data_IF_763723876203
#
_entry.id   IF_763723876203
#
_cell.length_a   1.000
_cell.length_b   1.000
_cell.length_c   1.000
_cell.angle_alpha   90.00
_cell.angle_beta   90.00
_cell.angle_gamma   90.00
#
_symmetry.space_group_name_H-M   'P 1'
#
loop_
_entity.id
_entity.type
_entity.pdbx_description
1 polymer ?
#
# COMPACT_ATOMS: atom_id res chain seq x y z
N UNK A 1 13.30 -12.69 7.46
CA UNK A 1 13.73 -12.45 6.22
C UNK A 1 11.60 -12.88 5.66
N UNK A 2 11.20 -11.63 5.32
CA UNK A 2 9.86 -12.29 4.82
C UNK A 2 9.92 -11.84 3.41
N UNK A 3 8.69 -12.51 2.77
CA UNK A 3 8.32 -12.53 1.03
C UNK A 3 8.41 -11.11 1.03
N UNK A 4 8.57 -10.06 1.28
CA UNK A 4 8.50 -8.94 1.10
C UNK A 4 10.07 -7.71 1.42
N UNK A 5 11.07 -8.41 1.45
CA UNK A 5 12.41 -7.84 1.55
C UNK A 5 12.80 -7.35 0.56
N UNK A 6 12.23 -7.82 -0.69
CA UNK A 6 13.33 -7.50 -1.84
C UNK A 6 11.78 -6.21 -2.51
N UNK A 7 11.12 -5.67 -2.01
CA UNK A 7 10.07 -4.50 -2.61
C UNK A 7 10.58 -3.58 -1.50
N UNK A 8 10.49 -2.44 -2.35
CA UNK A 8 10.31 -0.85 -1.27
C UNK A 8 9.08 -1.12 -1.40
N UNK A 9 8.53 -0.74 0.14
CA UNK A 9 7.10 -0.20 -0.51
C UNK A 9 6.22 1.27 -0.98
N UNK A 10 7.85 2.08 -1.83
CA UNK A 10 7.82 2.68 -3.02
C UNK A 10 7.56 2.06 -4.32
N UNK A 11 8.04 1.07 -4.54
CA UNK A 11 7.57 -0.22 -5.52
C UNK A 11 6.14 -0.59 -5.25
N UNK A 12 5.71 -0.94 -4.25
CA UNK A 12 4.23 -1.63 -3.92
C UNK A 12 3.30 -0.21 -4.13
N UNK A 13 3.40 1.10 -3.62
CA UNK A 13 2.71 2.20 -4.17
C UNK A 13 2.49 2.48 -5.49
N UNK A 14 3.35 1.96 -6.75
CA UNK A 14 3.95 2.35 -7.59
C UNK A 14 2.95 1.49 -8.12
N UNK A 15 3.22 0.05 -8.09
CA UNK A 15 2.30 -0.92 -8.50
C UNK A 15 1.00 -0.32 -8.28
N UNK A 16 0.41 -0.34 -7.17
CA UNK A 16 -1.16 -0.21 -7.02
C UNK A 16 -1.92 1.04 -7.40
N UNK A 17 -1.07 2.30 -7.82
CA UNK A 17 -1.60 3.06 -8.32
C UNK A 17 -1.75 2.74 -9.86
N UNK A 18 -1.33 2.00 -10.62
CA UNK A 18 -1.32 1.66 -12.21
C UNK A 18 -2.39 0.51 -12.05
N UNK A 19 -3.17 -0.20 -10.70
CA UNK A 19 -4.14 -0.75 -10.76
C UNK A 19 -5.06 -0.41 -10.15
N UNK A 20 -5.24 0.75 -10.23
CA UNK A 20 -6.29 1.89 -10.17
C UNK A 20 -6.69 1.82 -8.19
N UNK A 21 -5.41 1.26 -7.26
CA UNK A 21 -5.52 1.61 -5.74
C UNK A 21 -5.29 3.21 -5.07
N UNK A 22 -5.31 4.04 -4.73
CA UNK A 22 -5.92 5.40 -4.17
C UNK A 22 -5.54 5.34 -3.13
N UNK A 23 -4.53 6.36 -2.27
CA UNK A 23 -4.33 6.66 -0.95
C UNK A 23 -5.34 7.27 -0.58
N UNK A 24 -5.88 6.16 0.88
CA UNK A 24 -7.02 6.72 1.43
C UNK A 24 -7.09 7.47 3.00
N UNK A 25 -6.05 7.04 3.67
CA UNK A 25 -5.72 7.84 4.65
C UNK A 25 -4.47 6.89 5.38
N UNK A 26 -3.61 7.52 6.21
CA UNK A 26 -3.28 7.05 7.26
C UNK A 26 -3.27 6.50 8.57
N UNK A 27 -3.09 5.21 8.80
CA UNK A 27 -3.90 4.45 9.93
C UNK A 27 -2.59 4.68 11.23
N UNK A 28 -2.84 3.83 11.80
CA UNK A 28 -1.82 4.02 13.62
C UNK A 28 -0.45 4.10 13.19
N UNK A 29 0.66 5.13 13.37
CA UNK A 29 1.71 4.79 13.00
C UNK A 29 2.43 4.84 11.52
N UNK A 30 3.13 4.18 11.04
CA UNK A 30 3.49 4.14 9.29
C UNK A 30 3.19 3.53 8.61
N UNK A 31 1.80 3.27 9.12
CA UNK A 31 0.57 2.70 7.86
C UNK A 31 0.05 3.65 7.15
N UNK A 32 -0.10 3.00 5.84
CA UNK A 32 -0.96 3.48 4.70
C UNK A 32 -2.16 2.72 4.38
N UNK A 33 -3.32 3.46 4.31
CA UNK A 33 -4.57 2.41 3.88
C UNK A 33 -4.69 2.79 2.73
N UNK A 34 -4.74 2.24 1.65
CA UNK A 34 -4.99 2.20 0.13
C UNK A 34 -6.73 1.61 -0.06
N UNK A 35 -7.12 2.27 -0.70
CA UNK A 35 -8.50 2.05 -1.56
C UNK A 35 -8.66 1.90 -3.01
N UNK A 36 -8.79 0.55 -3.68
CA UNK A 36 -9.68 1.03 -5.08
C UNK A 36 -10.95 1.27 -5.39
N UNK A 37 -11.23 2.40 -5.78
CA UNK A 37 -12.90 2.15 -5.68
C UNK A 37 -13.28 1.62 -6.76
N UNK A 38 -13.10 1.12 -7.63
CA UNK A 38 -13.57 0.31 -8.91
C UNK A 38 -13.88 -1.42 -7.99
N UNK A 39 -13.31 -2.15 -7.51
CA UNK A 39 -13.45 -2.98 -7.03
C UNK A 39 -13.73 -3.35 -4.87
N UNK A 40 -13.61 -1.88 -4.80
CA UNK A 40 -14.30 -1.72 -3.36
C UNK A 40 -12.88 -2.47 -2.38
N UNK A 41 -11.58 -3.32 -2.91
CA UNK A 41 -11.12 -3.55 -2.07
C UNK A 41 -9.94 -2.64 -1.67
N UNK A 42 -9.69 -2.98 0.20
CA UNK A 42 -8.90 -2.13 0.93
C UNK A 42 -7.26 -2.76 0.56
N UNK A 43 -6.36 -2.10 1.13
CA UNK A 43 -5.43 -2.74 1.30
C UNK A 43 -4.04 -1.38 2.41
N UNK A 44 -3.23 -2.45 3.04
CA UNK A 44 -2.52 -1.66 4.26
C UNK A 44 -0.99 -2.00 3.88
N UNK A 45 -0.04 -0.56 3.95
CA UNK A 45 0.93 -0.84 3.48
C UNK A 45 1.18 -0.36 4.74
N UNK A 46 2.67 -1.30 5.23
CA UNK A 46 3.43 -0.64 6.18
C UNK A 46 4.65 0.07 5.85
N UNK A 47 4.96 0.96 6.49
CA UNK A 47 6.52 1.32 6.18
C UNK A 47 7.74 0.91 7.48
N UNK A 48 7.94 0.44 7.29
CA UNK A 48 8.97 0.23 8.28
C UNK A 48 10.40 0.48 7.62
N UNK A 49 10.79 1.55 8.26
CA UNK A 49 12.42 2.46 8.47
C UNK A 49 13.22 1.86 8.38
#
# INVERSE_FOLDING_TARGET
MGRLSGFTCREVTRKLKKVGFEFYRTGKGDHEIWFNPHNHLKTTILHHK
#
